data_IF_897862631988
#
_entry.id   IF_897862631988
#
_cell.length_a   1.000
_cell.length_b   1.000
_cell.length_c   1.000
_cell.angle_alpha   90.00
_cell.angle_beta   90.00
_cell.angle_gamma   90.00
#
_symmetry.space_group_name_H-M   'P 1'
#
loop_
_entity.id
_entity.type
_entity.pdbx_description
1 polymer ?
#
# COMPACT_ATOMS: atom_id res chain seq x y z
N UNK A 1 21.09 -6.79 -0.32
CA UNK A 1 19.93 -5.86 -1.19
C UNK A 1 18.34 -6.31 -0.75
N UNK A 2 18.20 -5.09 0.27
CA UNK A 2 16.41 -5.68 0.13
C UNK A 2 16.03 -5.08 -1.19
N UNK A 3 15.37 -5.66 -2.15
CA UNK A 3 14.80 -5.17 -3.51
C UNK A 3 13.02 -4.75 -2.45
N UNK A 4 13.21 -3.67 -2.38
CA UNK A 4 11.60 -2.56 -2.55
C UNK A 4 10.26 -3.22 -2.42
N UNK A 5 9.92 -2.16 -1.56
CA UNK A 5 8.41 -3.14 -0.53
C UNK A 5 8.08 -4.28 -2.03
N UNK A 6 8.32 -5.34 -1.20
CA UNK A 6 7.49 -6.41 -1.62
C UNK A 6 7.47 -6.98 -3.01
N UNK A 7 8.28 -7.27 -4.18
CA UNK A 7 8.17 -7.65 -5.20
C UNK A 7 6.34 -8.40 -5.37
N UNK A 8 5.66 -8.19 -6.58
CA UNK A 8 4.75 -8.73 -6.70
C UNK A 8 4.63 -10.54 -6.37
N UNK A 9 6.17 -10.78 -6.71
CA UNK A 9 6.36 -12.25 -7.41
C UNK A 9 6.86 -12.45 -5.44
N UNK A 10 6.69 -12.04 -4.86
CA UNK A 10 7.68 -12.44 -3.53
C UNK A 10 6.12 -12.25 -2.37
N UNK A 11 5.08 -12.14 -2.76
CA UNK A 11 4.08 -12.24 -2.05
C UNK A 11 3.68 -13.58 -1.10
N UNK A 12 3.41 -13.68 0.47
CA UNK A 12 3.73 -14.35 1.28
C UNK A 12 3.00 -15.47 0.70
N UNK A 13 3.17 -16.90 1.11
CA UNK A 13 2.44 -17.82 0.53
C UNK A 13 1.15 -18.33 1.11
N UNK A 14 0.59 -17.68 2.38
CA UNK A 14 -0.51 -17.14 2.94
C UNK A 14 -1.38 -16.27 1.65
N UNK A 15 -1.14 -16.15 0.94
CA UNK A 15 -2.53 -15.44 0.03
C UNK A 15 -2.24 -16.39 -1.47
N UNK A 16 -3.57 -16.05 -1.84
CA UNK A 16 -3.17 -17.17 -3.25
C UNK A 16 -2.25 -16.05 -4.48
N UNK A 17 -1.56 -17.24 -5.19
CA UNK A 17 -0.92 -16.81 -5.99
C UNK A 17 -0.93 -14.91 -6.49
N UNK A 18 0.54 -14.34 -6.80
CA UNK A 18 0.49 -13.26 -7.25
C UNK A 18 -0.11 -12.76 -8.53
N UNK A 19 -0.24 -13.05 -9.44
CA UNK A 19 -1.41 -12.72 -10.32
C UNK A 19 -2.93 -12.31 -10.27
N UNK A 20 -3.17 -13.41 -9.01
CA UNK A 20 -4.76 -13.36 -8.29
C UNK A 20 -4.50 -12.14 -7.95
N UNK A 21 -3.90 -11.77 -7.04
CA UNK A 21 -3.75 -10.85 -5.99
C UNK A 21 -3.52 -9.64 -7.06
N UNK A 22 -2.96 -9.49 -7.57
CA UNK A 22 -2.90 -8.40 -8.88
C UNK A 22 -3.98 -8.29 -9.78
N UNK A 23 -4.57 -8.82 -9.97
CA UNK A 23 -5.82 -9.22 -10.56
C UNK A 23 -7.12 -8.17 -10.41
N UNK A 24 -7.06 -8.80 -8.49
CA UNK A 24 -8.43 -7.78 -8.44
C UNK A 24 -7.61 -6.09 -7.33
N UNK A 25 -6.32 -6.34 -7.77
CA UNK A 25 -5.72 -5.34 -7.26
C UNK A 25 -5.63 -4.38 -8.16
N UNK A 26 -5.50 -4.52 -9.56
CA UNK A 26 -5.14 -3.15 -10.57
C UNK A 26 -6.38 -2.82 -11.32
N UNK A 27 -7.09 -3.56 -10.95
CA UNK A 27 -9.08 -2.72 -11.36
C UNK A 27 -9.25 -1.68 -10.53
N UNK A 28 -8.79 -2.25 -8.82
CA UNK A 28 -9.23 -1.48 -7.90
C UNK A 28 -8.42 -0.28 -8.40
N UNK A 29 -6.73 -0.37 -8.09
CA UNK A 29 -6.38 1.10 -8.67
C UNK A 29 -6.58 1.76 -9.65
N UNK A 30 -7.37 1.44 -10.37
CA UNK A 30 -7.81 2.06 -11.77
C UNK A 30 -8.94 2.83 -11.76
N UNK A 31 -9.95 1.94 -10.46
CA UNK A 31 -11.55 2.72 -10.27
C UNK A 31 -11.46 4.05 -8.89
N UNK A 32 -9.91 3.66 -8.62
CA UNK A 32 -9.65 4.50 -7.16
C UNK A 32 -9.89 3.71 -5.79
N UNK A 33 -10.74 2.78 -6.18
CA UNK A 33 -11.14 1.95 -4.90
C UNK A 33 -10.07 1.85 -3.62
N UNK A 34 -8.48 1.47 -4.69
CA UNK A 34 -7.51 1.56 -3.33
C UNK A 34 -7.01 2.60 -2.78
N UNK A 35 -7.27 3.71 -3.16
CA UNK A 35 -7.30 4.84 -2.67
C UNK A 35 -8.57 5.07 -1.55
N UNK A 36 -9.37 4.87 -1.97
CA UNK A 36 -10.46 4.65 -0.36
C UNK A 36 -10.08 3.94 0.58
N UNK A 37 -9.72 2.39 0.32
CA UNK A 37 -9.43 1.53 1.15
C UNK A 37 -7.83 1.85 1.83
N UNK A 38 -7.45 2.55 1.40
CA UNK A 38 -6.16 3.27 1.56
C UNK A 38 -6.35 4.16 3.34
N UNK A 39 -7.16 5.43 2.47
CA UNK A 39 -7.94 6.05 3.29
C UNK A 39 -8.50 5.90 4.53
N UNK A 40 -9.61 4.56 4.61
CA UNK A 40 -10.19 4.37 5.99
C UNK A 40 -9.35 3.62 6.61
N UNK A 41 -8.25 2.39 5.87
CA UNK A 41 -7.25 2.45 6.78
C UNK A 41 -6.16 3.11 7.58
N UNK A 42 -5.84 4.35 7.00
CA UNK A 42 -4.96 5.14 7.67
C UNK A 42 -5.68 5.82 8.85
N UNK A 43 -6.95 6.20 8.68
CA UNK A 43 -7.60 7.06 9.77
C UNK A 43 -8.14 6.27 10.78
N UNK A 44 -8.23 5.12 10.46
CA UNK A 44 -8.29 3.52 11.99
C UNK A 44 -7.25 3.39 12.63
N UNK A 45 -5.90 3.48 11.77
CA UNK A 45 -4.25 3.44 12.29
C UNK A 45 -4.17 4.43 13.51
N UNK A 46 -4.92 5.48 12.63
CA UNK A 46 -4.46 7.06 13.11
C UNK A 46 -4.93 7.11 14.80
N UNK A 47 -6.88 6.75 14.58
CA UNK A 47 -7.27 6.65 15.47
C UNK A 47 -6.61 5.84 16.68
N UNK A 48 -6.29 4.61 16.42
CA UNK A 48 -5.90 3.38 17.50
C UNK A 48 -4.42 4.29 18.07
N UNK A 49 -3.64 4.91 17.29
CA UNK A 49 -2.61 5.66 17.94
C UNK A 49 -3.22 6.56 18.70
N UNK A 50 -4.02 7.49 19.07
CA UNK A 50 -4.68 8.36 19.41
C UNK A 50 -4.25 9.35 18.98
N UNK A 51 -4.20 9.86 17.48
CA UNK A 51 -4.05 10.94 16.70
C UNK A 51 -5.37 10.91 15.79
N UNK A 52 -5.39 12.51 15.42
CA UNK A 52 -6.62 12.80 14.40
C UNK A 52 -6.72 12.24 13.47
N UNK A 53 -7.80 11.95 13.08
CA UNK A 53 -8.19 11.03 11.72
C UNK A 53 -7.26 11.87 10.51
N UNK A 54 -7.56 12.85 10.53
CA UNK A 54 -6.94 14.25 9.44
C UNK A 54 -5.65 14.42 9.89
N UNK A 55 -4.31 14.06 9.35
CA UNK A 55 -3.02 14.17 9.50
C UNK A 55 -2.89 15.70 9.14
N UNK A 56 -1.80 16.55 10.35
CA UNK A 56 -2.22 18.46 10.10
C UNK A 56 -0.38 18.47 9.38
N UNK A 57 0.06 17.41 9.22
CA UNK A 57 1.28 17.36 7.95
C UNK A 57 1.28 15.94 7.15
N UNK A 58 2.02 16.00 6.32
CA UNK A 58 2.09 15.12 4.97
C UNK A 58 3.33 14.59 4.76
N UNK A 59 4.08 14.14 5.17
CA UNK A 59 5.52 13.24 4.27
C UNK A 59 5.66 13.20 3.03
N UNK A 60 5.94 13.55 1.96
CA UNK A 60 6.23 13.05 0.82
C UNK A 60 7.65 12.73 0.71
N UNK A 61 7.79 11.72 0.63
CA UNK A 61 9.66 10.99 0.61
C UNK A 61 9.12 10.34 -0.89
N UNK A 62 10.52 10.61 -1.62
CA UNK A 62 10.53 10.00 -3.29
C UNK A 62 11.82 9.14 -2.90
N UNK A 63 11.77 7.89 -2.89
CA UNK A 63 13.26 6.67 -3.40
C UNK A 63 13.33 6.60 -4.60
N UNK A 64 14.49 7.30 -4.73
CA UNK A 64 14.76 6.49 -6.82
C UNK A 64 15.31 4.83 -6.31
N UNK A 65 15.22 4.29 -7.57
CA UNK A 65 15.24 2.90 -7.24
C UNK A 65 17.34 2.87 -8.51
N UNK A 66 17.86 2.41 -7.74
CA UNK A 66 19.32 2.52 -8.41
C UNK A 66 19.13 1.19 -9.57
N UNK A 67 19.24 1.15 -10.83
CA UNK A 67 19.35 -0.04 -11.50
C UNK A 67 20.88 -0.49 -11.63
N UNK A 68 21.05 -1.92 -11.24
CA UNK A 68 22.01 -2.21 -11.91
C UNK A 68 22.26 -2.93 -12.81
#
# INVERSE_FOLDING_TARGET
>A
MLRTGCAWRLVPHDFPKWRTVYGYFQPWHEDGTWKKLNRIFREKVRLKAGRNTHPSAGCLDSQSLKRA
#
